data_IF_891765512701
#
_entry.id   IF_891765512701
#
_cell.length_a   1.000
_cell.length_b   1.000
_cell.length_c   1.000
_cell.angle_alpha   90.00
_cell.angle_beta   90.00
_cell.angle_gamma   90.00
#
_symmetry.space_group_name_H-M   'P 1'
#
loop_
_entity.id
_entity.type
_entity.pdbx_description
1 polymer ?
#
# COMPACT_ATOMS: atom_id res chain seq x y z
N UNK A 1 1.11 29.37 -17.81
CA UNK A 1 -0.01 28.37 -18.07
C UNK A 1 1.01 27.25 -17.13
N UNK A 2 0.85 26.91 -15.99
CA UNK A 2 1.54 25.72 -15.19
C UNK A 2 0.93 23.89 -15.89
N UNK A 3 2.33 23.70 -16.45
CA UNK A 3 1.58 22.32 -17.13
C UNK A 3 1.73 21.81 -15.75
N UNK A 4 0.67 21.15 -14.96
CA UNK A 4 0.69 20.06 -14.08
C UNK A 4 1.38 18.60 -13.93
N UNK A 5 2.38 18.85 -13.43
CA UNK A 5 2.93 17.42 -13.26
C UNK A 5 2.02 16.15 -13.01
N UNK A 6 2.25 15.93 -14.38
CA UNK A 6 1.05 14.38 -14.19
C UNK A 6 1.23 13.60 -13.37
N UNK A 7 0.87 13.57 -12.04
CA UNK A 7 1.46 11.73 -11.18
C UNK A 7 1.02 10.73 -11.88
N UNK A 8 2.52 10.38 -11.49
CA UNK A 8 2.63 8.58 -11.92
C UNK A 8 1.67 7.87 -11.76
N UNK A 9 0.58 8.00 -10.79
CA UNK A 9 -0.74 7.19 -11.07
C UNK A 9 -1.88 8.05 -10.30
N UNK A 10 -1.68 8.60 -11.41
CA UNK A 10 -3.54 9.79 -12.22
C UNK A 10 -4.20 8.34 -12.51
N UNK A 11 -5.78 8.55 -12.15
CA UNK A 11 -6.48 7.45 -13.05
C UNK A 11 -6.77 8.13 -14.36
N UNK A 12 -6.30 9.37 -15.21
CA UNK A 12 -6.14 9.34 -16.21
C UNK A 12 -5.20 9.05 -17.09
N UNK A 13 -4.48 7.83 -16.65
CA UNK A 13 -3.52 7.22 -17.69
C UNK A 13 -4.30 6.17 -18.54
N UNK A 14 -5.84 6.10 -17.11
CA UNK A 14 -6.10 4.43 -18.01
C UNK A 14 -6.64 5.75 -19.71
N UNK A 15 -7.28 6.62 -19.27
CA UNK A 15 -7.95 7.61 -20.68
C UNK A 15 -6.94 7.27 -21.79
N UNK A 16 -5.52 6.65 -22.22
CA UNK A 16 -4.84 6.97 -22.95
C UNK A 16 -3.34 5.79 -23.67
N UNK A 17 -3.60 5.22 -24.41
CA UNK A 17 -2.82 4.13 -24.56
C UNK A 17 -1.45 3.90 -24.02
N UNK A 18 -0.82 5.13 -24.52
CA UNK A 18 1.24 5.72 -23.79
C UNK A 18 0.37 5.67 -22.41
N UNK A 19 -0.41 6.19 -21.51
CA UNK A 19 -0.76 5.77 -20.13
C UNK A 19 -0.92 4.95 -19.93
N UNK A 20 -1.62 4.22 -20.28
CA UNK A 20 -1.76 2.74 -19.92
C UNK A 20 -0.50 2.21 -20.30
N UNK A 21 0.30 2.18 -21.34
CA UNK A 21 2.13 1.51 -21.17
C UNK A 21 3.01 1.84 -20.77
N UNK A 22 2.88 3.03 -20.05
CA UNK A 22 3.97 3.64 -18.82
C UNK A 22 3.51 3.03 -17.41
N UNK A 23 2.01 3.37 -17.22
CA UNK A 23 1.84 2.36 -16.25
C UNK A 23 2.09 1.13 -15.63
N UNK A 24 1.82 0.43 -16.74
CA UNK A 24 1.82 -1.54 -16.87
C UNK A 24 3.55 -1.39 -16.70
N UNK A 25 4.24 -0.88 -17.90
CA UNK A 25 5.65 -0.69 -17.65
C UNK A 25 6.72 -0.48 -16.58
N UNK A 26 5.86 0.84 -15.47
CA UNK A 26 6.51 0.84 -14.13
C UNK A 26 6.13 -0.50 -12.97
N UNK A 27 4.99 -0.68 -12.81
CA UNK A 27 4.11 -1.69 -12.41
C UNK A 27 4.89 -2.75 -12.64
N UNK A 28 5.24 -3.60 -13.93
CA UNK A 28 6.01 -4.63 -14.22
C UNK A 28 7.70 -4.48 -13.62
N UNK A 29 8.47 -3.37 -13.94
CA UNK A 29 9.46 -3.24 -13.13
C UNK A 29 9.75 -2.91 -11.91
N UNK A 30 8.87 -2.49 -11.09
CA UNK A 30 8.76 -3.13 -9.68
C UNK A 30 8.86 -4.81 -9.16
N UNK A 31 7.32 -5.25 -10.12
CA UNK A 31 6.96 -6.82 -10.01
C UNK A 31 8.64 -7.53 -10.26
N UNK A 32 9.02 -6.90 -11.11
CA UNK A 32 10.65 -8.11 -11.70
C UNK A 32 12.04 -7.64 -10.64
N UNK A 33 11.89 -6.10 -9.86
CA UNK A 33 12.73 -5.67 -9.08
C UNK A 33 12.50 -6.79 -7.65
N UNK A 34 11.20 -7.51 -7.75
CA UNK A 34 10.65 -7.60 -6.44
C UNK A 34 11.12 -9.18 -6.64
N UNK A 35 11.24 -9.77 -7.47
CA UNK A 35 11.37 -11.35 -7.53
C UNK A 35 13.05 -10.86 -8.04
N UNK A 36 13.78 -10.32 -7.98
CA UNK A 36 14.91 -10.37 -8.36
C UNK A 36 15.92 -10.84 -6.99
N UNK A 37 16.89 -11.58 -7.12
CA UNK A 37 17.79 -12.60 -6.13
C UNK A 37 18.69 -11.27 -5.70
N UNK A 38 18.68 -10.04 -6.04
CA UNK A 38 19.53 -8.90 -5.36
C UNK A 38 18.37 -7.83 -4.83
N UNK A 39 17.21 -8.10 -4.51
CA UNK A 39 16.59 -7.05 -3.73
C UNK A 39 16.24 -7.64 -2.05
N UNK A 40 17.41 -7.06 -2.06
CA UNK A 40 17.00 -7.17 0.08
C UNK A 40 16.06 -6.32 0.59
N UNK A 41 15.47 -6.45 1.25
CA UNK A 41 14.65 -5.40 2.52
C UNK A 41 15.80 -4.67 3.32
N UNK A 42 15.44 -3.26 3.42
CA UNK A 42 16.21 -2.22 4.07
C UNK A 42 16.21 -2.56 5.41
N UNK A 43 17.29 -1.64 6.27
CA UNK A 43 17.68 -2.07 7.54
C UNK A 43 16.66 -1.54 8.35
N UNK A 44 15.83 -1.15 8.32
CA UNK A 44 14.71 -0.56 8.85
C UNK A 44 13.41 -1.32 8.80
N UNK A 45 13.52 -1.96 7.28
CA UNK A 45 12.13 -3.32 6.80
C UNK A 45 12.73 -4.07 8.16
N UNK A 46 13.68 -4.97 7.99
CA UNK A 46 14.24 -6.04 9.13
C UNK A 46 13.58 -5.35 11.03
N UNK A 47 13.77 -4.04 10.92
CA UNK A 47 13.32 -3.80 12.55
C UNK A 47 12.25 -4.27 12.38
N UNK A 48 11.42 -3.75 11.69
CA UNK A 48 10.18 -3.94 11.32
C UNK A 48 9.79 -4.89 11.63
N UNK A 49 10.52 -6.36 10.47
CA UNK A 49 10.17 -7.78 10.82
C UNK A 49 10.42 -8.02 12.34
N UNK A 50 11.19 -7.53 13.22
CA UNK A 50 11.85 -8.40 14.25
C UNK A 50 10.35 -7.57 15.25
N UNK A 51 10.22 -6.87 14.83
CA UNK A 51 9.43 -5.58 16.00
C UNK A 51 7.65 -6.56 15.47
N UNK A 52 7.08 -6.87 14.57
CA UNK A 52 5.96 -7.73 13.89
C UNK A 52 6.07 -9.18 14.77
N UNK A 53 7.33 -10.14 14.41
CA UNK A 53 7.49 -11.19 15.25
C UNK A 53 7.16 -11.31 16.97
N UNK A 54 8.22 -10.04 17.57
CA UNK A 54 7.47 -9.72 19.23
C UNK A 54 6.77 -9.01 19.75
N UNK A 55 6.32 -8.54 19.05
CA UNK A 55 5.10 -7.76 19.42
C UNK A 55 3.58 -7.59 18.88
N UNK A 56 2.50 -8.82 19.87
CA UNK A 56 1.36 -9.14 19.13
C UNK A 56 0.56 -7.83 18.82
N UNK A 57 0.55 -6.68 19.62
CA UNK A 57 -0.49 -5.87 18.77
C UNK A 57 0.32 -4.72 17.69
N UNK A 58 1.32 -5.16 17.35
CA UNK A 58 2.47 -4.45 16.19
C UNK A 58 1.18 -4.31 14.91
N UNK A 59 1.21 -3.19 13.94
CA UNK A 59 0.56 -3.18 13.02
C UNK A 59 1.70 -2.46 12.20
N UNK A 60 1.66 -2.48 10.33
CA UNK A 60 2.36 -1.72 9.87
C UNK A 60 1.02 -1.13 8.50
N UNK A 61 0.89 -0.05 8.33
CA UNK A 61 0.34 0.57 7.25
C UNK A 61 1.07 1.48 6.25
N UNK A 62 1.08 1.00 5.49
CA UNK A 62 1.59 1.02 3.77
C UNK A 62 1.19 2.01 3.01
N UNK A 63 2.03 2.62 2.20
CA UNK A 63 1.46 3.45 0.89
C UNK A 63 2.19 3.05 -0.16
N UNK A 64 2.75 2.08 0.52
CA UNK A 64 4.44 1.82 -0.87
C UNK A 64 3.50 0.81 -1.22
N UNK A 65 4.07 0.49 -2.90
CA UNK A 65 3.34 -0.40 -3.83
C UNK A 65 3.93 -1.66 -3.84
N UNK A 66 5.47 -1.57 -3.24
CA UNK A 66 6.66 -2.18 -3.99
C UNK A 66 6.52 -3.91 -3.35
N UNK A 67 5.81 -4.28 -2.45
CA UNK A 67 5.75 -5.36 -1.46
C UNK A 67 6.84 -5.95 -1.47
N UNK A 68 7.99 -5.14 -0.71
CA UNK A 68 9.39 -5.41 -0.36
C UNK A 68 8.78 -6.16 0.75
N UNK A 69 8.36 -5.67 2.04
CA UNK A 69 7.16 -6.52 3.00
C UNK A 69 7.18 -8.07 2.78
N UNK A 70 6.87 -8.82 1.24
CA UNK A 70 6.75 -10.48 1.32
C UNK A 70 7.81 -10.76 1.52
N UNK A 71 9.40 -9.77 1.48
CA UNK A 71 10.59 -10.45 1.93
C UNK A 71 10.46 -10.90 2.96
N UNK A 72 10.09 -10.61 3.93
CA UNK A 72 9.51 -10.34 5.53
C UNK A 72 8.28 -11.22 6.01
N UNK A 73 8.27 -12.48 6.23
CA UNK A 73 6.67 -13.18 6.69
C UNK A 73 6.33 -12.38 7.77
N UNK A 74 6.82 -12.22 8.92
CA UNK A 74 6.03 -11.93 9.80
C UNK A 74 5.47 -10.15 9.81
N UNK A 75 6.59 -9.11 8.81
CA UNK A 75 6.05 -7.95 8.72
C UNK A 75 4.74 -8.34 7.70
N UNK A 76 5.26 -8.94 6.66
CA UNK A 76 3.71 -8.75 5.75
C UNK A 76 2.41 -9.29 6.25
N UNK A 77 2.94 -10.63 7.17
CA UNK A 77 1.65 -10.76 7.84
C UNK A 77 0.71 -9.45 8.89
N UNK A 78 1.42 -8.74 8.96
CA UNK A 78 1.18 -6.93 9.96
C UNK A 78 0.82 -6.08 8.84
N UNK A 79 1.04 -6.41 7.66
CA UNK A 79 0.68 -5.05 6.76
C UNK A 79 -0.03 -4.78 6.16
N UNK A 80 -1.04 -3.88 6.28
CA UNK A 80 -2.09 -3.42 5.52
C UNK A 80 -2.05 -2.21 4.41
N UNK A 81 -2.18 -2.73 2.91
CA UNK A 81 -1.49 -1.49 1.95
C UNK A 81 -2.76 -0.59 1.73
N UNK A 82 -2.49 0.33 2.05
CA UNK A 82 -3.37 1.64 1.44
C UNK A 82 -3.73 2.14 0.54
N UNK A 83 -2.40 1.29 -0.62
CA UNK A 83 -2.25 2.13 -2.05
C UNK A 83 -2.21 0.80 -3.34
N UNK A 84 -2.92 -0.64 -2.82
CA UNK A 84 -2.91 -1.57 -3.34
C UNK A 84 -1.43 -2.77 -3.16
N UNK A 85 -1.12 -3.08 -4.42
CA UNK A 85 0.08 -3.92 -4.72
C UNK A 85 0.69 -4.17 -5.86
N UNK A 86 1.91 -4.16 -6.09
CA UNK A 86 2.62 -4.36 -7.63
C UNK A 86 2.12 -5.67 -8.03
N UNK A 87 2.73 -6.87 -6.61
CA UNK A 87 2.43 -7.81 -7.13
C UNK A 87 1.07 -8.80 -7.25
N UNK A 88 -0.07 -8.12 -7.76
CA UNK A 88 -1.17 -8.66 -8.14
C UNK A 88 -2.19 -7.82 -8.90
N UNK A 89 -2.88 -8.43 -10.04
CA UNK A 89 -4.01 -7.80 -10.76
C UNK A 89 -5.14 -7.92 -10.39
N UNK A 90 -6.37 -6.93 -11.00
CA UNK A 90 -7.45 -7.16 -10.08
C UNK A 90 -8.34 -6.73 -11.38
N UNK A 91 -10.14 -7.58 -11.36
CA UNK A 91 -10.25 -7.17 -12.46
C UNK A 91 -11.65 -5.99 -12.24
N UNK A 92 -11.46 -5.46 -12.87
CA UNK A 92 -12.41 -3.80 -13.04
C UNK A 92 -14.13 -3.78 -12.61
N UNK A 93 -14.37 -4.91 -13.04
CA UNK A 93 -15.76 -5.72 -12.89
C UNK A 93 -16.54 -6.37 -11.71
N UNK A 94 -15.71 -7.32 -11.57
CA UNK A 94 -15.70 -8.92 -10.57
C UNK A 94 -14.99 -8.11 -9.35
N UNK A 95 -13.78 -7.43 -9.36
CA UNK A 95 -13.41 -7.01 -7.80
C UNK A 95 -12.35 -8.22 -7.55
N UNK A 96 -12.12 -9.70 -8.77
CA UNK A 96 -11.39 -10.85 -8.24
C UNK A 96 -9.62 -10.18 -8.60
N UNK A 97 -9.07 -10.87 -7.39
CA UNK A 97 -7.39 -10.61 -7.72
C UNK A 97 -7.02 -11.49 -7.95
N UNK A 98 -6.35 -11.88 -8.42
CA UNK A 98 -5.13 -13.08 -8.63
C UNK A 98 -3.84 -12.31 -8.81
N UNK A 99 -2.46 -13.30 -9.07
CA UNK A 99 -1.08 -12.89 -9.83
C UNK A 99 -0.88 -11.81 -10.11
N UNK A 100 0.23 -11.03 -10.34
CA UNK A 100 0.09 -10.14 -11.50
C UNK A 100 1.35 -10.96 -12.31
N UNK A 101 1.50 -10.87 -13.09
CA UNK A 101 2.27 -12.13 -14.10
C UNK A 101 2.56 -10.48 -14.98
N UNK A 102 3.88 -9.96 -15.07
CA UNK A 102 4.32 -8.91 -15.87
C UNK A 102 4.61 -9.17 -17.30
N UNK A 103 4.48 -10.70 -17.65
CA UNK A 103 4.75 -10.98 -19.13
C UNK A 103 3.53 -11.01 -19.79
N UNK A 104 2.31 -10.52 -19.24
CA UNK A 104 1.12 -10.56 -19.94
C UNK A 104 0.60 -9.37 -20.01
N UNK A 105 1.48 -8.38 -19.19
CA UNK A 105 1.00 -6.88 -19.29
C UNK A 105 1.98 -6.00 -20.06
N UNK A 106 2.09 -6.27 -21.46
CA UNK A 106 3.04 -5.63 -22.68
C UNK A 106 1.97 -4.86 -23.37
N UNK A 107 2.63 -3.50 -23.16
CA UNK A 107 1.85 -2.42 -23.72
C UNK A 107 0.45 -1.79 -22.84
N UNK A 108 -0.79 -1.76 -24.36
CA UNK A 108 -1.80 -0.81 -23.37
C UNK A 108 -3.34 -1.99 -22.88
N UNK A 109 -2.58 -3.24 -23.75
CA UNK A 109 -3.19 -4.68 -23.74
C UNK A 109 -3.51 -5.40 -22.43
N UNK A 110 -5.24 -5.11 -22.14
CA UNK A 110 -5.04 -5.66 -20.72
C UNK A 110 -6.34 -7.26 -21.35
N UNK A 111 -5.88 -8.14 -19.88
CA UNK A 111 -6.10 -9.05 -20.13
C UNK A 111 -7.58 -9.36 -19.74
N UNK A 112 -8.49 -10.49 -20.53
CA UNK A 112 -9.73 -10.42 -20.06
C UNK A 112 -9.68 -11.55 -18.52
N UNK A 113 -10.68 -10.86 -17.80
CA UNK A 113 -10.81 -11.21 -16.49
C UNK A 113 -11.11 -13.02 -16.81
N UNK A 114 -10.64 -14.07 -16.44
CA UNK A 114 -11.21 -15.38 -16.70
C UNK A 114 -11.87 -16.12 -15.93
N UNK A 115 -12.51 -15.15 -14.62
CA UNK A 115 -13.79 -15.61 -13.57
C UNK A 115 -15.05 -15.11 -14.20
N UNK A 116 -14.45 -13.63 -15.15
CA UNK A 116 -16.41 -13.19 -15.34
C UNK A 116 -15.93 -14.11 -16.84
N UNK A 117 -15.08 -14.46 -17.77
CA UNK A 117 -15.50 -15.35 -18.76
C UNK A 117 -15.77 -16.42 -18.03
N UNK A 118 -15.61 -17.36 -17.50
CA UNK A 118 -16.20 -18.74 -16.84
C UNK A 118 -18.02 -18.50 -16.59
N UNK A 119 -17.87 -17.54 -15.47
CA UNK A 119 -19.47 -17.19 -15.33
C UNK A 119 -20.24 -16.56 -16.07
N UNK A 120 -19.63 -15.96 -17.46
CA UNK A 120 -20.51 -15.76 -18.96
C UNK A 120 -21.04 -16.81 -19.42
N UNK A 121 -19.76 -17.46 -19.69
CA UNK A 121 -19.76 -18.98 -20.56
C UNK A 121 -20.96 -20.19 -19.59
N UNK A 122 -21.00 -19.86 -18.17
CA UNK A 122 -21.90 -20.90 -17.85
C UNK A 122 -23.72 -20.59 -17.63
N UNK A 123 -23.23 -19.27 -17.48
CA UNK A 123 -24.84 -18.37 -18.19
C UNK A 123 -25.39 -18.93 -19.15
N UNK A 124 -24.89 -18.83 -20.72
CA UNK A 124 -24.91 -18.85 -21.91
C UNK A 124 -25.31 -20.69 -21.65
N UNK A 125 -24.47 -21.36 -21.05
CA UNK A 125 -24.96 -22.63 -21.31
C UNK A 125 -26.23 -22.70 -20.66
N UNK A 126 -26.89 -22.18 -19.46
CA UNK A 126 -27.96 -22.26 -19.15
C UNK A 126 -28.99 -21.19 -20.04
N UNK A 127 -28.83 -21.03 -21.10
CA UNK A 127 -29.90 -20.21 -21.73
C UNK A 127 -30.21 -19.09 -21.05
N UNK A 128 -29.21 -18.12 -20.47
CA UNK A 128 -29.07 -16.98 -20.04
C UNK A 128 -28.30 -16.05 -20.91
N UNK A 129 -28.76 -14.30 -20.70
CA UNK A 129 -27.53 -13.74 -21.37
C UNK A 129 -26.44 -13.43 -20.97
N UNK A 130 -25.76 -13.77 -21.97
CA UNK A 130 -23.69 -13.51 -21.48
C UNK A 130 -24.15 -12.36 -20.79
N UNK A 131 -22.74 -12.76 -20.03
CA UNK A 131 -22.46 -11.05 -18.72
C UNK A 131 -21.07 -10.65 -19.68
N UNK A 132 -21.07 -8.91 -19.54
CA UNK A 132 -19.79 -8.71 -19.49
C UNK A 132 -18.19 -9.00 -18.72
N UNK A 133 -17.68 -9.25 -19.78
CA UNK A 133 -16.24 -9.69 -19.22
C UNK A 133 -15.12 -8.75 -18.93
N UNK A 134 -14.65 -8.42 -17.70
CA UNK A 134 -13.78 -7.09 -17.17
C UNK A 134 -12.51 -7.40 -17.96
N UNK A 135 -12.06 -6.60 -17.48
CA UNK A 135 -10.42 -6.72 -17.98
C UNK A 135 -9.41 -6.82 -16.66
N UNK A 136 -8.47 -7.66 -16.52
CA UNK A 136 -7.55 -7.37 -15.44
C UNK A 136 -6.93 -5.95 -15.79
N UNK A 137 -6.19 -4.98 -14.46
CA UNK A 137 -5.53 -4.22 -14.31
C UNK A 137 -4.14 -4.50 -13.14
N UNK A 138 -3.61 -3.92 -13.52
CA UNK A 138 -2.20 -3.95 -11.61
C UNK A 138 -3.23 -3.34 -10.53
N UNK A 139 -3.51 -3.92 -9.52
CA UNK A 139 -3.94 -3.98 -8.25
C UNK A 139 -3.14 -2.56 -7.50
N UNK A 140 -3.41 -1.59 -7.83
CA UNK A 140 -3.22 -0.19 -7.61
C UNK A 140 -3.93 1.01 -7.64
N UNK A 141 -4.01 1.21 -6.61
CA UNK A 141 -4.92 2.51 -6.20
C UNK A 141 -4.71 3.81 -6.78
N UNK A 142 -5.26 4.14 -7.99
CA UNK A 142 -4.82 5.56 -8.65
C UNK A 142 -5.40 6.81 -8.27
N UNK A 143 -5.08 7.95 -7.90
CA UNK A 143 -6.04 8.99 -7.38
C UNK A 143 -7.13 9.50 -8.27
N UNK A 144 -7.94 9.48 -7.56
CA UNK A 144 -8.99 9.73 -7.82
C UNK A 144 -10.33 8.64 -8.02
N UNK A 145 -9.77 7.02 -7.72
CA UNK A 145 -10.51 6.28 -7.61
C UNK A 145 -10.84 5.78 -6.07
N UNK A 146 -12.01 5.53 -5.78
CA UNK A 146 -12.53 4.73 -4.71
C UNK A 146 -11.84 3.71 -4.08
N UNK A 147 -11.21 3.61 -3.15
CA UNK A 147 -10.24 2.35 -2.55
C UNK A 147 -11.34 1.28 -2.65
N UNK A 148 -10.83 0.01 -3.11
CA UNK A 148 -12.22 -1.49 -3.42
C UNK A 148 -12.19 -2.27 -2.32
N UNK A 149 -10.58 -1.96 -1.04
CA UNK A 149 -10.97 -2.26 0.25
C UNK A 149 -11.03 -1.64 1.13
N UNK A 150 -11.38 -0.29 1.04
CA UNK A 150 -11.95 0.30 1.96
C UNK A 150 -12.37 -0.03 3.14
N UNK A 151 -13.59 -0.76 3.01
CA UNK A 151 -14.33 -1.73 4.63
C UNK A 151 -13.73 -2.31 5.47
N UNK A 152 -12.60 -3.10 4.83
CA UNK A 152 -11.72 -3.93 5.09
C UNK A 152 -10.27 -3.27 5.85
N UNK A 153 -9.83 -1.75 5.44
CA UNK A 153 -9.02 -0.95 5.63
C UNK A 153 -9.81 -0.54 6.90
N UNK A 154 -10.78 0.19 6.91
CA UNK A 154 -11.43 1.15 8.35
C UNK A 154 -11.80 0.32 9.44
N UNK A 155 -12.18 -1.41 9.09
CA UNK A 155 -12.38 -2.14 10.36
C UNK A 155 -11.29 -2.09 11.07
N UNK A 156 -10.17 -2.84 9.91
CA UNK A 156 -8.93 -3.30 10.50
C UNK A 156 -8.37 -1.75 11.53
N UNK A 157 -8.56 -0.49 11.22
CA UNK A 157 -7.86 1.01 11.60
C UNK A 157 -8.51 0.76 12.97
N UNK A 158 -9.83 0.91 12.53
CA UNK A 158 -10.99 1.00 14.02
C UNK A 158 -10.66 -0.28 15.22
N UNK A 159 -10.45 -1.42 14.42
CA UNK A 159 -9.60 -2.19 15.52
C UNK A 159 -8.85 -1.99 16.73
N UNK A 160 -7.46 -1.87 15.44
CA UNK A 160 -6.39 -0.84 15.67
C UNK A 160 -6.37 -0.24 16.98
N UNK A 161 -7.06 0.99 16.62
CA UNK A 161 -7.37 1.97 17.82
C UNK A 161 -7.92 1.97 19.03
N UNK A 162 -8.75 0.78 18.67
CA UNK A 162 -9.66 0.19 20.41
C UNK A 162 -8.01 -0.48 21.04
N UNK A 163 -6.89 -1.22 20.58
CA UNK A 163 -6.23 -1.07 21.44
C UNK A 163 -5.10 -0.21 22.27
N UNK A 164 -5.32 1.01 21.45
CA UNK A 164 -4.59 1.98 21.97
C UNK A 164 -3.37 2.29 21.92
N UNK A 165 -2.24 2.32 20.73
CA UNK A 165 -0.71 1.96 20.73
C UNK A 165 -0.55 3.17 21.78
N UNK A 166 0.71 2.61 22.23
CA UNK A 166 1.53 3.32 22.84
C UNK A 166 2.60 3.93 22.19
N UNK A 167 3.05 3.75 20.93
CA UNK A 167 3.82 4.16 20.07
C UNK A 167 3.17 4.23 18.56
N UNK A 168 3.41 5.25 18.02
CA UNK A 168 3.22 5.60 16.39
C UNK A 168 4.57 5.95 15.73
N UNK A 169 4.49 5.57 14.72
CA UNK A 169 6.03 5.99 13.92
C UNK A 169 5.14 6.37 12.31
N UNK A 170 5.54 6.95 12.24
CA UNK A 170 5.13 7.66 10.58
C UNK A 170 6.70 7.97 9.68
N UNK A 171 6.81 7.38 9.22
CA UNK A 171 7.81 6.87 8.59
C UNK A 171 7.82 7.44 6.94
N UNK A 172 8.93 7.96 6.34
CA UNK A 172 8.94 8.24 4.78
C UNK A 172 7.94 8.82 4.18
N UNK A 173 7.47 9.23 4.97
CA UNK A 173 5.77 9.88 3.59
C UNK A 173 5.28 11.43 4.19
N UNK A 174 4.59 12.11 3.31
CA UNK A 174 4.34 13.39 3.41
C UNK A 174 2.94 13.55 3.61
N UNK A 175 2.32 11.95 3.88
CA UNK A 175 1.04 12.17 3.98
C UNK A 175 0.02 13.06 3.80
N UNK A 176 0.49 13.48 2.11
CA UNK A 176 -0.54 14.28 1.40
C UNK A 176 -1.85 13.15 0.95
N UNK A 177 -2.64 12.29 1.28
CA UNK A 177 -3.36 11.67 0.66
C UNK A 177 -4.08 11.94 1.93
N UNK A 178 -5.32 12.31 1.99
CA UNK A 178 -6.28 12.40 2.98
C UNK A 178 -6.69 11.30 3.92
N UNK A 179 -7.04 10.15 2.97
CA UNK A 179 -7.17 8.40 3.96
C UNK A 179 -5.96 8.28 5.26
N UNK A 180 -4.95 8.39 4.39
CA UNK A 180 -3.37 7.75 5.21
C UNK A 180 -3.30 8.96 5.93
N UNK A 181 -3.59 10.11 5.98
CA UNK A 181 -3.36 11.52 6.89
C UNK A 181 -4.21 11.32 8.23
N UNK A 182 -6.13 10.73 8.17
CA UNK A 182 -6.68 10.89 8.81
C UNK A 182 -6.43 9.54 9.42
N UNK A 183 -5.78 8.37 9.31
CA UNK A 183 -5.37 7.13 9.66
C UNK A 183 -4.25 7.68 10.66
N UNK A 184 -3.12 8.13 10.23
CA UNK A 184 -1.76 8.82 11.06
C UNK A 184 -2.67 9.59 12.04
N UNK A 185 -3.01 10.69 12.34
CA UNK A 185 -3.57 11.30 12.91
C UNK A 185 -4.79 10.69 14.51
N UNK A 186 -5.76 9.71 13.81
CA UNK A 186 -6.30 9.01 14.59
C UNK A 186 -5.53 8.00 15.47
N UNK A 187 -4.10 7.70 14.71
CA UNK A 187 -3.36 6.70 15.91
C UNK A 187 -3.05 7.73 16.48
N UNK A 188 -2.19 8.57 16.39
CA UNK A 188 -1.26 10.07 17.19
C UNK A 188 -1.87 10.36 17.87
N UNK A 189 -3.65 10.95 18.29
CA UNK A 189 -4.46 10.83 18.98
C UNK A 189 -4.47 10.12 20.22
N UNK A 190 -5.11 8.71 19.52
CA UNK A 190 -5.48 7.89 20.52
C UNK A 190 -3.87 7.19 21.51
N UNK A 191 -2.75 7.04 20.72
CA UNK A 191 -1.66 6.76 21.64
C UNK A 191 -1.30 8.22 22.61
N UNK A 192 -1.50 9.53 22.20
CA UNK A 192 -1.09 10.91 23.37
C UNK A 192 -2.36 10.83 24.65
N UNK A 193 -3.80 9.54 24.05
CA UNK A 193 -4.84 9.73 25.11
C UNK A 193 -4.31 8.69 26.09
N UNK A 194 -3.42 7.59 25.71
CA UNK A 194 -2.80 6.79 27.02
C UNK A 194 -1.12 6.95 27.71
N UNK A 195 -0.54 8.45 27.05
CA UNK A 195 0.51 8.70 27.49
C UNK A 195 2.09 8.46 26.53
N UNK A 196 1.81 8.06 25.52
CA UNK A 196 1.99 7.34 24.11
C UNK A 196 2.31 8.53 23.62
N UNK A 197 3.67 8.45 22.99
CA UNK A 197 4.02 9.11 22.14
C UNK A 197 4.41 8.64 19.73
N UNK A 198 4.21 9.67 19.47
CA UNK A 198 4.25 10.18 18.28
C UNK A 198 5.31 10.29 17.21
N UNK A 199 6.16 9.59 16.37
CA UNK A 199 7.44 10.54 15.79
C UNK A 199 7.09 10.25 14.68
N UNK A 200 7.25 11.54 14.13
CA UNK A 200 7.96 11.46 12.79
C UNK A 200 9.46 11.25 11.98
N UNK A 201 9.45 10.66 11.44
CA UNK A 201 11.00 9.79 11.24
C UNK A 201 10.90 10.22 9.00
N UNK A 202 11.73 11.35 8.58
CA UNK A 202 11.76 11.70 7.38
C UNK A 202 13.04 12.44 6.95
N UNK A 203 13.51 12.20 5.66
CA UNK A 203 15.02 13.51 5.28
C UNK A 203 14.18 14.46 4.99
N UNK A 204 13.20 14.67 5.22
CA UNK A 204 12.06 15.97 4.33
C UNK A 204 11.47 16.68 6.23
N UNK A 205 11.40 17.87 6.29
CA UNK A 205 10.50 18.09 7.51
C UNK A 205 8.81 18.43 6.90
N UNK A 206 8.14 17.66 7.58
CA UNK A 206 7.29 17.87 7.73
C UNK A 206 6.16 18.97 7.38
N UNK A 207 5.19 19.26 7.22
CA UNK A 207 4.50 19.90 6.57
C UNK A 207 3.74 20.96 8.02
N UNK A 208 3.29 21.88 8.32
CA UNK A 208 3.11 22.73 9.79
C UNK A 208 1.93 21.92 10.36
N UNK A 209 0.80 21.35 9.62
CA UNK A 209 0.07 20.73 9.96
C UNK A 209 0.41 19.64 10.08
N UNK A 210 1.13 18.41 9.25
CA UNK A 210 1.38 17.18 10.22
C UNK A 210 2.43 17.54 11.25
N UNK A 211 2.97 18.11 11.17
CA UNK A 211 3.82 18.77 12.33
C UNK A 211 3.18 18.65 14.18
N UNK A 212 1.96 18.93 14.06
CA UNK A 212 1.07 19.08 14.54
C UNK A 212 0.51 18.09 15.00
N UNK A 213 0.76 17.07 14.70
CA UNK A 213 0.17 15.77 14.70
C UNK A 213 0.91 15.10 15.33
N UNK A 214 2.31 14.81 15.55
CA UNK A 214 3.91 14.49 15.85
C UNK A 214 4.37 15.10 17.60
N UNK A 215 4.58 14.40 18.44
CA UNK A 215 5.34 14.51 19.27
C UNK A 215 7.06 14.82 19.40
N UNK A 216 7.88 14.43 18.38
CA UNK A 216 8.59 14.33 17.86
C UNK A 216 8.98 14.20 16.46
N UNK A 217 10.29 14.97 16.07
CA UNK A 217 10.33 15.15 14.40
C UNK A 217 12.13 14.72 14.65
N UNK A 218 12.23 14.14 13.40
CA UNK A 218 13.60 13.45 14.15
C UNK A 218 13.47 13.23 11.96
N UNK A 219 14.48 13.98 11.52
CA UNK A 219 15.20 14.46 10.54
C UNK A 219 16.45 13.45 10.15
N UNK A 220 15.78 12.47 9.04
CA UNK A 220 17.21 11.78 8.54
C UNK A 220 16.74 10.69 8.04
N UNK A 221 17.39 10.13 7.74
CA UNK A 221 17.44 8.45 7.17
C UNK A 221 16.97 7.45 7.79
N UNK A 222 15.40 7.09 7.52
CA UNK A 222 15.39 5.82 8.38
C UNK A 222 16.19 5.23 8.81
N UNK A 223 16.77 4.20 7.89
CA UNK A 223 18.02 3.20 8.37
C UNK A 223 19.24 3.48 8.98
N UNK A 224 19.35 4.75 9.45
CA UNK A 224 20.15 5.42 10.46
C UNK A 224 19.34 6.08 11.27
N UNK A 225 18.43 6.39 11.78
CA UNK A 225 17.60 6.97 12.90
C UNK A 225 16.89 5.83 13.72
N UNK A 226 16.88 4.91 13.30
CA UNK A 226 16.27 3.38 13.82
C UNK A 226 17.14 2.43 14.06
N UNK A 227 17.89 2.87 14.98
CA UNK A 227 18.86 1.25 15.04
C UNK A 227 18.41 0.07 16.28
N UNK A 228 18.43 -0.69 15.60
CA UNK A 228 17.84 -2.10 16.40
C UNK A 228 18.22 -1.87 17.57
N UNK A 229 19.27 -1.22 18.24
CA UNK A 229 19.21 -1.73 19.82
C UNK A 229 18.19 -1.04 20.65
N UNK A 230 17.25 0.16 19.94
CA UNK A 230 16.51 0.97 20.39
C UNK A 230 15.26 0.04 21.03
N UNK A 231 14.66 -0.83 20.28
CA UNK A 231 13.89 -1.68 20.32
C UNK A 231 14.22 -3.08 20.96
N UNK A 232 15.23 -3.56 21.38
CA UNK A 232 16.22 -4.33 22.52
C UNK A 232 15.42 -3.60 23.77
N UNK A 233 14.17 -2.97 24.42
CA UNK A 233 13.99 -2.81 25.33
C UNK A 233 13.55 -4.04 26.34
N UNK A 234 14.20 -3.92 27.10
CA UNK A 234 14.01 -5.17 28.22
C UNK A 234 12.67 -5.87 28.42
N UNK A 235 13.20 -7.14 28.71
CA UNK A 235 12.30 -8.14 29.25
C UNK A 235 11.70 -7.57 30.91
#
# INVERSE_FOLDING_TARGET
MRKSKQTSFDRSLYSSSDGMTSFHSTVRDMCERLHSDSTEPSPFHKVMDELARTRPHFRHYTQNIDCVERLLPDLDAKTIRLHGRADQARCGICNWVCEYKPHLFQGSDSLYCQRCLQRSQARTLKGKRSLTIGRLRPNVLLYGEPHPDDKEILETAKHDLRICPELVLIVGTKLGIPGARSIAANFCHAARSVGGASFWISKEEPVSSVKALCDYVLIGDCDKVVPLDIFKLSN
#
